data_IF_797433080558
#
_entry.id   IF_797433080558
#
_cell.length_a   1.000
_cell.length_b   1.000
_cell.length_c   1.000
_cell.angle_alpha   90.00
_cell.angle_beta   90.00
_cell.angle_gamma   90.00
#
_symmetry.space_group_name_H-M   'P 1'
#
loop_
_entity.id
_entity.type
_entity.pdbx_description
1 polymer ?
#
# COMPACT_ATOMS: atom_id res chain seq x y z
N UNK A 1 0.02 21.75 0.04
CA UNK A 1 0.62 21.08 0.59
C UNK A 1 -0.01 19.88 -0.54
N UNK A 2 0.74 19.15 -1.32
CA UNK A 2 -0.24 18.23 -2.13
C UNK A 2 0.50 16.76 -1.68
N UNK A 3 -0.35 15.50 -2.08
CA UNK A 3 0.53 14.24 -1.61
C UNK A 3 0.12 13.93 -2.58
N UNK A 4 1.39 13.07 -3.24
CA UNK A 4 1.45 12.09 -3.93
C UNK A 4 0.67 10.99 -3.97
N UNK A 5 0.00 9.97 -4.04
CA UNK A 5 0.08 8.47 -3.44
C UNK A 5 0.38 7.36 -4.90
N UNK A 6 1.03 6.77 -3.93
CA UNK A 6 1.87 6.00 -5.09
C UNK A 6 1.84 4.17 -4.34
N UNK A 7 1.50 3.60 -5.40
CA UNK A 7 1.33 1.88 -5.13
C UNK A 7 2.54 1.66 -6.20
N UNK A 8 3.21 0.41 -5.34
CA UNK A 8 4.38 -0.39 -6.04
C UNK A 8 4.18 -0.78 -7.36
N UNK A 9 5.19 -1.29 -8.24
CA UNK A 9 5.04 -1.47 -9.23
C UNK A 9 4.85 -3.33 -9.16
N UNK A 10 4.31 -4.05 -10.75
CA UNK A 10 4.49 -5.07 -10.35
C UNK A 10 4.85 -5.78 -9.69
N UNK A 11 4.44 -6.87 -8.64
CA UNK A 11 5.36 -7.58 -8.23
C UNK A 11 4.92 -9.49 -8.34
N UNK A 12 6.07 -10.35 -7.97
CA UNK A 12 5.63 -11.28 -8.30
C UNK A 12 4.48 -12.20 -7.81
N UNK A 13 3.76 -11.52 -6.51
CA UNK A 13 2.71 -11.92 -5.88
C UNK A 13 0.96 -11.15 -6.83
N UNK A 14 1.99 -10.36 -7.38
CA UNK A 14 0.62 -9.67 -8.52
C UNK A 14 0.74 -10.58 -9.58
N UNK A 15 1.78 -10.88 -10.47
CA UNK A 15 1.47 -11.89 -11.77
C UNK A 15 1.00 -13.14 -11.20
N UNK A 16 1.57 -14.08 -9.73
CA UNK A 16 0.89 -15.29 -9.25
C UNK A 16 -0.56 -15.01 -9.18
N UNK A 17 -1.33 -14.14 -8.89
CA UNK A 17 -2.71 -13.79 -8.28
C UNK A 17 -2.78 -13.77 -6.59
N UNK A 18 -1.63 -13.97 -5.83
CA UNK A 18 -1.75 -14.34 -4.35
C UNK A 18 -2.38 -13.42 -4.03
N UNK A 19 -3.00 -13.49 -2.67
CA UNK A 19 -2.79 -13.02 -1.51
C UNK A 19 -1.73 -12.39 -0.57
N UNK A 20 -1.04 -11.49 -0.86
CA UNK A 20 -0.05 -11.34 0.20
C UNK A 20 0.36 -9.68 0.64
N UNK A 21 -0.08 -9.84 2.13
CA UNK A 21 -0.04 -8.41 2.68
C UNK A 21 1.56 -8.23 3.05
N UNK A 22 2.05 -8.43 4.13
CA UNK A 22 3.25 -8.63 5.16
C UNK A 22 4.31 -9.52 4.10
N UNK A 23 3.76 -10.32 3.37
CA UNK A 23 4.57 -11.57 2.86
C UNK A 23 5.54 -10.29 1.72
N UNK A 24 6.49 -10.63 1.63
CA UNK A 24 7.56 -9.85 0.80
C UNK A 24 8.02 -10.43 -0.31
N UNK A 25 7.49 -10.22 -1.35
CA UNK A 25 7.54 -9.97 -2.76
C UNK A 25 8.23 -9.45 -3.82
N UNK A 26 9.12 -9.48 -4.54
CA UNK A 26 10.11 -8.65 -4.78
C UNK A 26 9.36 -8.14 -6.33
N UNK A 27 9.44 -6.75 -7.18
CA UNK A 27 9.24 -6.49 -8.15
C UNK A 27 9.31 -7.31 -9.20
N UNK A 28 8.72 -7.19 -10.01
CA UNK A 28 8.70 -8.07 -11.54
C UNK A 28 9.91 -6.78 -12.69
N UNK A 29 10.55 -7.28 -13.66
CA UNK A 29 10.89 -6.44 -14.47
C UNK A 29 9.60 -5.35 -14.86
N UNK A 30 8.70 -6.27 -15.46
CA UNK A 30 7.88 -4.70 -15.54
C UNK A 30 7.59 -4.31 -14.60
N UNK A 31 7.41 -4.28 -13.07
CA UNK A 31 6.99 -3.08 -11.95
C UNK A 31 8.54 -2.42 -12.07
N UNK A 32 9.89 -2.78 -12.22
CA UNK A 32 10.90 -1.87 -12.46
C UNK A 32 10.66 -0.89 -13.49
N UNK A 33 10.00 -1.41 -14.52
CA UNK A 33 9.67 -0.05 -15.88
C UNK A 33 8.32 0.99 -15.09
N UNK A 34 7.08 0.74 -14.32
CA UNK A 34 6.51 0.61 -14.17
C UNK A 34 7.13 2.41 -13.05
N UNK A 35 7.93 1.71 -12.20
CA UNK A 35 8.38 2.79 -11.05
C UNK A 35 9.23 3.25 -11.92
N UNK A 36 9.87 3.68 -13.10
CA UNK A 36 10.81 4.16 -13.97
C UNK A 36 9.87 5.21 -14.21
N UNK A 37 8.46 4.91 -14.78
CA UNK A 37 7.57 5.71 -15.31
C UNK A 37 6.76 6.91 -14.65
N UNK A 38 6.74 6.21 -13.19
CA UNK A 38 6.30 7.10 -12.18
C UNK A 38 7.55 8.18 -11.88
N UNK A 39 9.01 7.71 -12.20
CA UNK A 39 9.83 8.83 -12.03
C UNK A 39 9.97 9.96 -13.19
N UNK A 40 9.69 9.57 -14.26
CA UNK A 40 9.43 10.62 -14.96
C UNK A 40 8.43 11.67 -14.96
N UNK A 41 7.17 11.16 -14.11
CA UNK A 41 6.03 11.79 -14.06
C UNK A 41 6.19 12.76 -12.96
N UNK A 42 7.23 12.65 -12.06
CA UNK A 42 7.52 12.85 -10.83
C UNK A 42 8.68 13.74 -10.78
N UNK A 43 9.42 13.93 -12.03
CA UNK A 43 10.76 14.30 -12.30
C UNK A 43 10.53 16.44 -11.95
N UNK A 44 9.56 16.95 -12.39
CA UNK A 44 9.32 18.17 -12.07
C UNK A 44 9.07 18.61 -10.91
N UNK A 45 8.24 17.44 -10.32
CA UNK A 45 7.35 18.05 -9.23
C UNK A 45 8.01 18.18 -8.01
N UNK A 46 7.99 19.48 -6.94
CA UNK A 46 8.61 19.91 -6.19
C UNK A 46 7.97 18.78 -5.44
N UNK A 47 8.88 17.91 -4.87
CA UNK A 47 8.73 16.97 -3.11
C UNK A 47 10.19 17.72 -2.47
N UNK A 48 9.06 17.76 -0.98
CA UNK A 48 10.41 18.15 0.03
C UNK A 48 10.52 16.55 0.58
N UNK A 49 9.74 15.62 0.85
CA UNK A 49 9.77 13.87 1.11
C UNK A 49 9.24 13.19 0.36
N UNK A 50 9.38 11.71 0.28
CA UNK A 50 8.90 10.52 0.38
C UNK A 50 8.87 9.75 1.49
N UNK A 51 7.34 9.43 2.22
CA UNK A 51 7.14 8.38 3.10
C UNK A 51 7.30 7.43 2.32
N UNK A 52 8.03 6.17 3.12
CA UNK A 52 7.92 4.72 2.26
C UNK A 52 7.78 3.77 3.35
N UNK A 53 6.76 2.39 2.67
CA UNK A 53 6.58 1.72 3.06
C UNK A 53 7.75 0.90 3.79
N UNK A 54 8.02 -0.02 4.64
CA UNK A 54 9.36 -0.49 4.65
C UNK A 54 9.71 -2.50 3.82
N UNK A 55 8.36 -2.44 3.41
CA UNK A 55 8.14 -3.77 2.40
C UNK A 55 9.06 -3.54 0.70
N UNK A 56 9.83 -4.70 0.44
CA UNK A 56 11.03 -4.27 -0.23
C UNK A 56 10.18 -3.94 -1.69
N UNK A 57 9.12 -3.97 -2.19
CA UNK A 57 8.61 -3.69 -3.43
C UNK A 57 8.08 -2.30 -3.57
N UNK A 58 7.49 -2.03 -2.36
CA UNK A 58 7.26 -0.11 -1.87
C UNK A 58 8.83 0.50 -2.05
N UNK A 59 9.51 -0.20 -1.26
CA UNK A 59 11.26 0.71 -1.41
C UNK A 59 11.45 0.86 -2.78
N UNK A 60 11.89 -0.31 -3.08
CA UNK A 60 12.48 -0.50 -4.25
C UNK A 60 11.83 0.44 -5.66
N UNK A 61 10.17 0.20 -5.37
CA UNK A 61 9.55 1.33 -6.08
C UNK A 61 10.06 2.53 -6.23
N UNK A 62 9.94 3.63 -4.76
CA UNK A 62 10.48 4.47 -4.73
C UNK A 62 11.92 5.00 -4.78
N UNK A 63 12.87 4.01 -4.58
CA UNK A 63 14.11 4.09 -5.00
C UNK A 63 14.46 4.65 -7.02
N UNK A 64 13.86 3.59 -7.28
CA UNK A 64 13.39 3.45 -8.53
C UNK A 64 12.80 5.08 -9.29
N UNK A 65 11.75 5.24 -8.66
CA UNK A 65 11.27 6.02 -8.85
C UNK A 65 12.24 8.02 -8.89
N UNK A 66 12.75 8.03 -7.72
CA UNK A 66 13.74 8.90 -6.95
C UNK A 66 15.08 8.77 -7.30
N UNK A 67 15.51 8.18 -8.50
CA UNK A 67 16.46 8.29 -8.82
C UNK A 67 17.37 9.73 -9.22
N UNK A 68 18.38 9.85 -8.84
CA UNK A 68 19.26 11.14 -8.96
C UNK A 68 17.86 12.38 -7.94
N UNK A 69 17.23 12.16 -7.74
CA UNK A 69 16.54 13.03 -6.75
C UNK A 69 17.19 13.37 -5.49
N UNK A 70 18.07 13.47 -4.91
CA UNK A 70 18.62 13.41 -3.43
C UNK A 70 18.14 14.69 -2.69
N UNK A 71 17.59 15.59 -3.22
CA UNK A 71 17.31 16.56 -2.49
C UNK A 71 15.53 15.92 -1.59
N UNK A 72 15.26 15.23 -2.14
CA UNK A 72 14.18 14.73 -1.41
C UNK A 72 13.88 13.51 -0.37
N UNK A 73 13.96 14.06 0.72
CA UNK A 73 14.07 13.63 1.58
C UNK A 73 13.26 12.21 2.18
N UNK A 74 13.72 11.16 2.01
CA UNK A 74 13.52 9.92 2.26
C UNK A 74 13.03 9.02 3.57
N UNK A 75 11.94 9.13 4.08
CA UNK A 75 11.59 8.58 5.58
C UNK A 75 10.36 7.41 5.35
N UNK A 76 11.12 6.46 5.85
CA UNK A 76 10.43 4.83 6.46
C UNK A 76 9.90 4.65 7.12
N UNK A 77 8.29 4.21 6.80
CA UNK A 77 7.00 4.68 7.63
C UNK A 77 6.60 3.34 7.70
N UNK A 78 7.16 2.33 8.89
CA UNK A 78 6.34 1.11 9.17
C UNK A 78 4.78 1.19 9.34
N UNK A 79 4.34 2.17 9.77
CA UNK A 79 2.72 1.81 9.47
C UNK A 79 1.92 1.73 8.00
N UNK A 80 2.87 2.07 7.24
CA UNK A 80 2.72 2.16 5.95
C UNK A 80 2.64 1.00 5.22
N UNK A 81 3.06 -0.32 6.27
CA UNK A 81 3.20 -1.61 5.25
C UNK A 81 1.44 -2.02 4.68
N UNK A 82 1.68 -3.52 3.81
CA UNK A 82 0.45 -3.38 3.53
C UNK A 82 -0.62 -4.74 4.71
N UNK A 83 -1.83 -4.33 4.73
CA UNK A 83 -2.16 -5.32 6.15
C UNK A 83 -2.01 -6.76 5.89
N UNK A 84 -1.96 -7.49 7.45
CA UNK A 84 -1.10 -8.38 7.72
C UNK A 84 -2.45 -9.37 6.65
N UNK A 85 -2.59 -10.58 5.92
CA UNK A 85 -3.80 -11.22 5.36
C UNK A 85 -3.63 -12.64 5.89
N UNK A 86 -2.40 -12.81 7.19
CA UNK A 86 -2.61 -13.97 7.97
C UNK A 86 -2.29 -15.60 7.18
N UNK A 87 -3.06 -16.34 7.35
CA UNK A 87 -3.58 -17.49 6.99
C UNK A 87 -3.89 -17.17 5.18
N UNK A 88 -4.44 -16.36 4.93
CA UNK A 88 -4.25 -15.98 3.10
C UNK A 88 -2.88 -15.83 2.51
N UNK A 89 -2.10 -15.82 3.48
CA UNK A 89 -0.29 -15.43 2.61
C UNK A 89 0.07 -16.90 2.94
N UNK A 90 0.71 -16.96 1.69
CA UNK A 90 0.77 -16.26 0.16
C UNK A 90 -0.35 -17.25 -0.72
N UNK A 91 -2.00 -16.80 -0.13
CA UNK A 91 -3.02 -18.44 -1.48
C UNK A 91 -3.25 -17.81 -2.42
N UNK A 92 -3.45 -18.19 -3.48
CA UNK A 92 -4.30 -17.58 -4.38
C UNK A 92 -5.95 -18.05 -4.57
N UNK A 93 -6.23 -16.57 -4.92
CA UNK A 93 -7.87 -16.35 -5.08
C UNK A 93 -8.99 -18.24 -5.08
N UNK A 94 -8.19 -19.12 -6.14
CA UNK A 94 -8.55 -20.05 -6.69
C UNK A 94 -8.22 -21.02 -5.20
N UNK A 95 -6.98 -21.19 -4.59
CA UNK A 95 -7.00 -21.72 -3.14
C UNK A 95 -8.41 -21.67 -1.83
N UNK A 96 -7.89 -20.26 -2.17
CA UNK A 96 -8.85 -19.89 -0.48
C UNK A 96 -10.18 -19.84 -1.23
N UNK A 97 -10.94 -20.10 -2.39
CA UNK A 97 -12.02 -20.31 -2.56
C UNK A 97 -11.98 -22.00 -2.71
N UNK A 98 -11.37 -22.49 -2.80
CA UNK A 98 -11.33 -24.07 -2.47
C UNK A 98 -11.84 -24.67 -1.11
N UNK A 99 -10.33 -23.91 -0.34
CA UNK A 99 -10.55 -24.30 1.01
C UNK A 99 -11.02 -23.37 2.15
N UNK A 100 -11.60 -22.69 1.44
CA UNK A 100 -12.51 -21.67 2.12
C UNK A 100 -13.52 -20.22 2.02
N UNK A 101 -14.38 -21.14 1.32
CA UNK A 101 -15.33 -20.65 0.08
C UNK A 101 -16.65 -20.13 1.04
N UNK A 102 -16.84 -20.16 2.10
CA UNK A 102 -17.96 -19.17 2.87
C UNK A 102 -17.16 -17.75 3.33
N UNK A 103 -15.78 -18.70 3.93
CA UNK A 103 -14.84 -17.44 4.26
C UNK A 103 -14.87 -15.93 3.34
N UNK A 104 -14.16 -16.26 2.54
CA UNK A 104 -14.57 -15.48 0.86
C UNK A 104 -15.02 -14.98 0.77
N UNK A 105 -16.58 -15.36 0.75
CA UNK A 105 -17.87 -14.81 0.29
C UNK A 105 -18.47 -13.76 1.24
N UNK A 106 -17.53 -13.88 2.79
CA UNK A 106 -17.91 -13.29 3.87
C UNK A 106 -16.69 -12.17 3.72
N UNK A 107 -15.62 -12.11 2.96
CA UNK A 107 -14.73 -11.06 3.03
C UNK A 107 -15.22 -10.60 1.68
N UNK A 108 -15.44 -10.90 1.11
CA UNK A 108 -15.52 -10.30 -0.25
C UNK A 108 -17.05 -9.57 -0.25
N UNK A 109 -17.57 -9.75 1.05
CA UNK A 109 -19.26 -8.89 1.00
C UNK A 109 -18.59 -7.65 1.86
N UNK A 110 -17.79 -7.60 2.73
CA UNK A 110 -17.30 -6.84 4.05
C UNK A 110 -16.40 -7.06 4.05
N UNK A 111 -15.48 -6.38 3.80
CA UNK A 111 -13.68 -6.63 3.64
C UNK A 111 -13.47 -5.67 4.75
N UNK A 112 -14.12 -4.69 5.20
CA UNK A 112 -13.87 -3.75 6.48
C UNK A 112 -14.00 -4.55 7.59
N UNK A 113 -15.32 -5.75 7.87
CA UNK A 113 -15.34 -5.75 9.18
C UNK A 113 -14.89 -7.09 9.42
N UNK A 114 -14.31 -7.54 8.40
CA UNK A 114 -14.65 -9.09 8.41
C UNK A 114 -12.81 -9.40 8.44
N UNK A 115 -11.99 -9.75 9.86
CA UNK A 115 -10.88 -9.76 10.15
C UNK A 115 -10.39 -10.50 9.22
N UNK A 116 -9.17 -10.78 8.44
CA UNK A 116 -8.14 -11.82 7.92
C UNK A 116 -7.91 -13.06 9.03
N UNK A 117 -7.89 -14.31 9.06
CA UNK A 117 -7.87 -15.40 9.85
C UNK A 117 -6.76 -15.26 10.41
N UNK A 118 -6.34 -15.00 11.54
CA UNK A 118 -5.08 -14.78 12.22
C UNK A 118 -4.37 -13.65 11.46
N UNK A 119 -4.66 -12.86 10.70
CA UNK A 119 -4.21 -11.45 10.06
C UNK A 119 -4.66 -9.92 11.24
N UNK A 120 -4.21 -8.79 10.32
CA UNK A 120 -4.58 -7.63 10.75
C UNK A 120 -5.75 -7.45 10.59
N UNK A 121 -6.67 -6.93 11.48
CA UNK A 121 -8.55 -6.29 11.12
C UNK A 121 -8.15 -5.16 10.10
N UNK A 122 -8.98 -5.05 9.27
CA UNK A 122 -8.89 -3.43 8.31
C UNK A 122 -9.51 -2.35 9.45
N UNK A 123 -10.09 -2.31 10.38
CA UNK A 123 -10.50 -1.03 10.74
C UNK A 123 -9.88 -0.78 11.86
N UNK A 124 -9.97 -1.88 12.97
CA UNK A 124 -8.85 -1.77 14.18
C UNK A 124 -7.86 -1.97 14.48
N UNK A 125 -7.37 -2.47 12.98
CA UNK A 125 -5.77 -2.98 12.96
C UNK A 125 -5.34 -2.13 11.54
N UNK A 126 -5.47 -1.91 10.85
CA UNK A 126 -4.83 -1.24 9.37
C UNK A 126 -5.06 0.31 9.57
N UNK A 127 -6.41 0.32 10.01
CA UNK A 127 -6.56 1.58 9.51
C UNK A 127 -5.81 2.77 10.44
N UNK A 128 -6.17 2.57 11.87
CA UNK A 128 -6.00 3.16 12.88
C UNK A 128 -4.14 3.63 12.88
N UNK A 129 -3.24 2.43 12.50
CA UNK A 129 -1.93 2.56 12.46
C UNK A 129 -1.46 3.50 11.12
N UNK A 130 -2.57 3.31 9.97
CA UNK A 130 -2.27 4.32 8.84
C UNK A 130 -3.16 5.95 8.58
N UNK A 131 -4.00 5.89 9.79
CA UNK A 131 -4.50 7.19 10.20
C UNK A 131 -3.12 8.10 10.70
N UNK A 132 -2.53 7.32 11.95
CA UNK A 132 -1.87 8.13 12.49
C UNK A 132 -0.46 8.42 11.50
N UNK A 133 0.26 7.87 10.73
CA UNK A 133 0.88 8.19 9.53
C UNK A 133 0.31 9.49 8.90
N UNK A 134 -0.72 9.16 8.52
CA UNK A 134 -1.08 10.29 7.95
C UNK A 134 -1.17 11.22 8.18
N UNK A 135 -1.34 11.37 9.56
CA UNK A 135 -1.91 13.03 10.32
C UNK A 135 -0.41 13.35 10.94
N UNK A 136 0.29 12.68 10.91
CA UNK A 136 1.78 12.94 11.53
C UNK A 136 2.58 13.33 10.14
N UNK A 137 1.89 12.96 9.17
CA UNK A 137 2.74 13.61 7.35
C UNK A 137 2.02 14.56 7.18
N UNK A 138 0.66 14.67 7.29
CA UNK A 138 0.14 16.16 7.37
C UNK A 138 0.70 16.90 8.10
N UNK A 139 0.63 16.99 8.96
CA UNK A 139 1.21 18.08 10.30
C UNK A 139 2.29 18.74 9.77
N UNK A 140 3.27 18.03 8.72
CA UNK A 140 4.64 18.68 8.37
C UNK A 140 4.36 19.78 7.56
N UNK A 141 3.17 19.70 6.60
CA UNK A 141 2.75 20.49 5.66
C UNK A 141 3.57 20.86 4.42
N UNK A 142 4.25 19.57 4.40
CA UNK A 142 5.37 19.81 2.81
C UNK A 142 4.36 19.13 1.68
N UNK A 143 5.09 19.34 0.38
CA UNK A 143 4.61 18.64 -0.40
C UNK A 143 5.19 17.09 -0.49
N UNK A 144 4.69 16.06 -0.94
CA UNK A 144 5.61 14.99 -0.48
C UNK A 144 5.06 13.41 -1.14
N UNK A 145 5.43 12.62 -1.25
CA UNK A 145 4.93 11.13 -2.19
C UNK A 145 4.84 10.10 -0.79
N UNK A 146 4.15 9.35 -1.28
CA UNK A 146 4.07 8.23 -0.51
C UNK A 146 3.83 6.71 -0.91
N UNK A 147 4.85 6.53 -1.13
CA UNK A 147 5.03 4.96 -1.75
C UNK A 147 4.68 3.57 -0.98
N UNK A 148 3.80 3.08 -1.38
CA UNK A 148 2.40 2.03 -0.23
C UNK A 148 2.30 1.07 -1.33
N UNK A 149 0.92 0.87 -0.54
CA UNK A 149 0.33 -0.91 -0.78
C UNK A 149 -1.43 -0.42 -1.15
N UNK A 150 -2.13 -1.48 -1.74
CA UNK A 150 -3.70 -1.25 -1.61
C UNK A 150 -4.72 -0.36 -0.83
N UNK A 151 -4.06 -1.53 0.44
CA UNK A 151 -5.21 -1.49 1.28
C UNK A 151 -5.14 0.15 2.02
N UNK A 152 -3.39 0.24 2.39
CA UNK A 152 -3.03 1.67 3.00
C UNK A 152 -3.24 2.89 2.06
N UNK A 153 -3.25 2.70 0.26
CA UNK A 153 -3.56 3.54 -0.05
C UNK A 153 -5.01 4.48 -0.32
N UNK A 154 -5.65 2.95 -0.38
CA UNK A 154 -7.03 3.22 -0.40
C UNK A 154 -7.86 3.92 0.80
N UNK A 155 -7.24 3.73 2.02
CA UNK A 155 -7.50 3.94 3.46
C UNK A 155 -7.21 5.46 3.47
N UNK A 156 -5.75 5.84 2.75
CA UNK A 156 -5.61 7.06 3.03
C UNK A 156 -6.50 7.94 1.89
N UNK A 157 -6.88 7.77 0.99
CA UNK A 157 -7.71 8.46 0.18
C UNK A 157 -9.08 8.49 0.74
N UNK A 158 -9.54 7.73 1.25
CA UNK A 158 -11.02 8.20 2.18
C UNK A 158 -10.50 8.77 3.81
N UNK A 159 -9.51 9.00 4.38
CA UNK A 159 -8.90 9.39 5.68
C UNK A 159 -8.98 11.13 5.25
N UNK A 160 -7.89 11.11 4.06
CA UNK A 160 -7.92 12.59 3.53
C UNK A 160 -8.51 13.42 2.95
N UNK A 161 -9.54 12.84 2.40
CA UNK A 161 -10.83 13.31 2.20
C UNK A 161 -11.93 13.11 3.12
N UNK A 162 -12.09 13.04 4.53
CA UNK A 162 -13.22 12.53 5.62
C UNK A 162 -14.31 12.54 4.92
N UNK A 163 -14.03 10.97 3.86
CA UNK A 163 -14.79 10.14 3.43
C UNK A 163 -15.04 8.52 4.92
N UNK A 164 -16.01 7.94 4.35
CA UNK A 164 -16.09 6.65 5.32
C UNK A 164 -15.27 5.81 4.63
N UNK A 165 -14.74 5.05 5.19
CA UNK A 165 -14.05 3.81 5.16
C UNK A 165 -14.20 3.05 3.73
N UNK A 166 -15.60 2.53 3.89
CA UNK A 166 -16.04 1.40 3.40
C UNK A 166 -16.54 1.84 1.94
N UNK A 167 -15.92 3.39 1.68
CA UNK A 167 -16.53 3.89 0.27
C UNK A 167 -14.95 3.54 -0.70
N UNK A 168 -13.77 3.35 0.13
CA UNK A 168 -12.56 3.10 -0.22
C UNK A 168 -12.25 1.30 -1.32
N UNK A 169 -13.28 0.66 -1.02
CA UNK A 169 -12.99 -0.72 -1.50
C UNK A 169 -14.28 -0.64 -2.25
N UNK A 170 -15.32 0.20 -3.08
CA UNK A 170 -16.18 -0.08 -4.27
C UNK A 170 -15.99 0.72 -5.39
#
# INVERSE_FOLDING_TARGET
MKIYLIRHGQSEGNVRNLWYGITDLPLTDLGRQQAAQVGEKLRDVPLAAAYISPLSRASETADIALRGRDEVRRVIVPDLREQNMGRLEPMSVADIRREMPEYLDALMHDWVHTPPVEGEPYDTGMAPRVARALDDIVARGEDCAIFAHNGPLCFAMTHLLGLPMETALR
#
